data_IF_737870621492
#
_entry.id   IF_737870621492
#
_cell.length_a   1.000
_cell.length_b   1.000
_cell.length_c   1.000
_cell.angle_alpha   90.00
_cell.angle_beta   90.00
_cell.angle_gamma   90.00
#
_symmetry.space_group_name_H-M   'P 1'
#
loop_
_entity.id
_entity.type
_entity.pdbx_description
1 polymer ?
#
# COMPACT_ATOMS: atom_id res chain seq x y z
N UNK A 1 -2.14 -10.92 -2.26
CA UNK A 1 -1.56 -9.95 -2.03
C UNK A 1 -0.27 -9.67 -2.94
N UNK A 2 0.91 -10.99 -2.16
CA UNK A 2 2.17 -11.20 -2.99
C UNK A 2 1.90 -11.58 -4.40
N UNK A 3 1.18 -12.58 -4.03
CA UNK A 3 0.62 -13.03 -5.67
C UNK A 3 0.30 -12.35 -7.03
N UNK A 4 -1.16 -11.60 -6.65
CA UNK A 4 -1.39 -10.53 -7.42
C UNK A 4 -0.40 -9.45 -7.86
N UNK A 5 0.44 -9.18 -6.58
CA UNK A 5 1.48 -7.98 -7.39
C UNK A 5 2.44 -8.93 -8.16
N UNK A 6 2.87 -10.06 -8.22
CA UNK A 6 3.69 -10.63 -8.99
C UNK A 6 2.83 -11.15 -10.27
N UNK A 7 1.59 -11.09 -10.36
CA UNK A 7 0.95 -11.84 -11.37
C UNK A 7 0.80 -10.62 -12.18
N UNK A 8 0.46 -9.02 -11.52
CA UNK A 8 0.20 -8.01 -12.08
C UNK A 8 1.40 -7.34 -12.97
N UNK A 9 2.44 -7.88 -11.68
CA UNK A 9 3.86 -7.07 -12.83
C UNK A 9 4.49 -7.90 -13.75
N UNK A 10 3.85 -9.13 -13.83
CA UNK A 10 4.50 -10.03 -14.83
C UNK A 10 3.85 -9.77 -16.13
N UNK A 11 2.13 -9.72 -15.69
CA UNK A 11 2.04 -9.66 -16.93
C UNK A 11 1.86 -8.36 -17.36
N UNK A 12 2.41 -7.44 -16.93
CA UNK A 12 2.79 -6.00 -17.76
C UNK A 12 4.20 -6.53 -18.20
N UNK A 13 4.88 -7.30 -18.05
CA UNK A 13 6.43 -7.17 -18.66
C UNK A 13 7.59 -7.13 -17.46
N UNK A 14 7.04 -6.70 -16.66
CA UNK A 14 8.14 -6.44 -15.31
C UNK A 14 8.35 -7.79 -14.58
N UNK A 15 9.72 -8.44 -14.87
CA UNK A 15 10.25 -9.49 -14.41
C UNK A 15 10.15 -9.03 -12.51
N UNK A 16 10.31 -10.18 -11.82
CA UNK A 16 9.67 -9.91 -10.22
C UNK A 16 10.98 -10.95 -9.72
N UNK A 17 11.28 -10.64 -8.99
CA UNK A 17 11.92 -11.40 -7.99
C UNK A 17 11.93 -10.66 -6.13
N UNK A 18 11.98 -12.01 -5.56
CA UNK A 18 11.45 -12.11 -4.27
C UNK A 18 12.21 -11.43 -3.42
N UNK A 19 12.84 -11.00 -2.60
CA UNK A 19 13.76 -10.56 -1.74
C UNK A 19 13.52 -11.75 -0.99
N UNK A 20 14.83 -12.57 -0.92
CA UNK A 20 15.02 -13.95 -0.06
C UNK A 20 14.91 -13.73 1.26
N UNK A 21 15.65 -12.96 2.00
CA UNK A 21 16.19 -12.40 3.10
C UNK A 21 16.01 -11.31 3.44
N UNK A 22 14.74 -10.86 4.46
CA UNK A 22 14.59 -9.71 5.17
C UNK A 22 13.88 -9.65 6.28
N UNK A 23 13.55 -8.51 6.87
CA UNK A 23 12.75 -8.49 8.51
C UNK A 23 12.07 -7.46 7.93
N UNK A 24 11.19 -7.65 8.86
CA UNK A 24 9.90 -6.29 9.00
C UNK A 24 10.89 -5.47 9.03
N UNK A 25 9.93 -4.06 8.36
CA UNK A 25 10.56 -2.68 8.06
C UNK A 25 11.31 -2.31 9.10
N UNK A 26 10.09 -2.10 10.13
CA UNK A 26 10.30 -1.38 11.56
C UNK A 26 9.22 -0.59 11.65
N UNK A 27 8.37 -0.58 11.09
CA UNK A 27 7.52 0.84 11.33
C UNK A 27 6.75 0.65 12.45
N UNK A 28 5.76 -0.46 12.50
CA UNK A 28 5.35 -0.61 14.11
C UNK A 28 6.21 -0.81 15.46
N UNK A 29 7.84 -0.55 15.23
CA UNK A 29 9.05 -0.73 16.27
C UNK A 29 8.98 0.95 16.25
N UNK A 30 8.63 1.66 14.88
CA UNK A 30 9.19 3.14 15.66
C UNK A 30 7.52 3.82 15.96
N UNK A 31 6.61 3.41 15.78
CA UNK A 31 5.27 3.60 16.47
C UNK A 31 5.05 3.58 17.82
N UNK A 32 5.84 2.70 17.84
CA UNK A 32 6.17 2.34 19.45
C UNK A 32 7.42 3.25 20.51
N UNK A 33 8.26 3.76 19.65
CA UNK A 33 9.70 4.18 20.14
C UNK A 33 10.72 3.16 20.44
N UNK A 34 10.47 2.49 20.10
CA UNK A 34 11.49 1.07 20.21
C UNK A 34 12.59 1.26 18.90
N UNK A 35 13.19 2.72 18.99
CA UNK A 35 14.21 2.96 17.76
C UNK A 35 15.61 1.88 17.94
N UNK A 36 15.60 1.23 19.07
CA UNK A 36 16.87 0.63 18.96
C UNK A 36 16.60 -0.85 18.00
N UNK A 37 15.09 -1.71 18.09
CA UNK A 37 14.95 -2.18 16.72
C UNK A 37 14.79 -1.98 15.82
N UNK A 38 14.46 -0.62 15.57
CA UNK A 38 14.56 0.23 14.25
C UNK A 38 15.56 0.15 13.60
N UNK A 39 16.39 0.86 14.52
CA UNK A 39 18.12 0.54 13.93
C UNK A 39 18.49 -1.06 13.64
N UNK A 40 18.54 -1.90 14.32
CA UNK A 40 18.33 -3.37 13.97
C UNK A 40 18.04 -3.78 13.13
N UNK A 41 16.69 -3.70 12.36
CA UNK A 41 15.63 -3.91 11.34
C UNK A 41 16.47 -3.51 10.45
N UNK A 42 16.90 -2.22 10.18
CA UNK A 42 17.80 -1.07 9.13
C UNK A 42 18.97 -1.79 8.54
N UNK A 43 19.98 -2.24 9.82
CA UNK A 43 20.92 -2.83 9.80
C UNK A 43 21.05 -4.13 9.27
N UNK A 44 19.91 -4.59 8.82
CA UNK A 44 20.05 -6.37 8.29
C UNK A 44 19.19 -5.64 6.99
N UNK A 45 18.08 -4.86 6.52
CA UNK A 45 17.53 -4.96 6.13
C UNK A 45 18.78 -3.82 4.36
N UNK A 46 18.70 -3.22 5.03
CA UNK A 46 19.39 -1.98 3.88
C UNK A 46 20.61 -2.62 3.12
N UNK A 47 21.80 -3.34 3.78
CA UNK A 47 22.60 -4.13 2.81
C UNK A 47 21.82 -5.35 1.56
N UNK A 48 20.64 -5.78 2.16
CA UNK A 48 19.89 -6.58 1.20
C UNK A 48 19.34 -5.74 -0.11
N UNK A 49 18.51 -5.31 0.39
CA UNK A 49 17.76 -4.03 -0.61
C UNK A 49 19.21 -3.67 -1.46
N UNK A 50 20.10 -3.22 -0.92
CA UNK A 50 21.12 -2.24 -1.95
C UNK A 50 21.95 -3.52 -2.82
N UNK A 51 22.11 -4.65 -2.14
CA UNK A 51 22.35 -5.35 -3.34
C UNK A 51 21.69 -5.73 -4.60
N UNK A 52 20.29 -5.84 -4.32
CA UNK A 52 19.56 -5.90 -4.97
C UNK A 52 19.37 -5.03 -6.27
N UNK A 53 19.27 -3.43 -5.77
CA UNK A 53 19.31 -2.23 -6.74
C UNK A 53 20.80 -2.91 -7.32
N UNK A 54 22.00 -2.91 -6.91
CA UNK A 54 23.20 -3.10 -7.49
C UNK A 54 23.02 -3.87 -8.76
N UNK A 55 22.28 -5.01 -8.19
CA UNK A 55 22.00 -6.08 -9.46
C UNK A 55 20.79 -5.88 -10.77
N UNK A 56 20.77 -4.02 -10.45
CA UNK A 56 19.55 -3.11 -11.12
C UNK A 56 18.64 -3.45 -11.10
N UNK A 57 17.88 -3.72 -10.05
CA UNK A 57 16.30 -3.70 -9.97
C UNK A 57 15.80 -2.57 -9.02
N UNK A 58 14.32 -2.52 -9.16
CA UNK A 58 13.89 -1.45 -8.41
C UNK A 58 13.41 -2.20 -7.29
N UNK A 59 12.87 -1.94 -6.07
CA UNK A 59 12.43 -2.31 -5.06
C UNK A 59 11.03 -1.73 -4.89
N UNK A 60 10.05 -2.53 -4.73
CA UNK A 60 8.68 -2.37 -4.62
C UNK A 60 8.17 -2.65 -3.43
N UNK A 61 7.21 -2.50 -2.53
CA UNK A 61 6.70 -3.15 -1.26
C UNK A 61 5.14 -2.80 -1.77
N UNK A 62 4.37 -3.97 -1.18
CA UNK A 62 2.47 -4.14 -1.31
C UNK A 62 2.16 -3.24 -0.26
N UNK A 63 2.97 -3.10 0.67
CA UNK A 63 2.30 -2.29 2.38
C UNK A 63 2.63 -0.40 2.24
N UNK A 64 1.80 0.33 2.40
CA UNK A 64 2.17 1.21 2.41
C UNK A 64 2.89 2.16 3.39
N UNK A 65 2.96 1.45 4.60
CA UNK A 65 3.83 1.49 5.94
C UNK A 65 5.50 1.48 5.55
N UNK A 66 5.93 0.22 4.56
CA UNK A 66 6.86 -0.45 4.34
C UNK A 66 7.62 0.60 3.20
N UNK A 67 6.62 1.13 2.32
CA UNK A 67 7.35 2.37 1.70
C UNK A 67 7.47 3.09 2.64
N UNK A 68 6.87 3.84 2.80
CA UNK A 68 6.90 4.93 3.93
C UNK A 68 8.36 5.02 5.13
N UNK A 69 8.44 3.45 5.69
CA UNK A 69 9.38 3.51 6.76
C UNK A 69 11.17 3.84 5.71
N UNK A 70 11.36 2.79 4.63
CA UNK A 70 12.55 3.01 3.80
C UNK A 70 12.38 4.52 2.77
N UNK A 71 11.01 5.10 2.65
CA UNK A 71 11.57 5.97 1.72
C UNK A 71 11.42 7.69 2.11
N UNK A 72 11.34 7.21 3.27
CA UNK A 72 11.27 8.88 4.25
C UNK A 72 11.74 8.53 5.88
N UNK A 73 10.95 7.47 6.64
CA UNK A 73 11.21 7.27 7.73
C UNK A 73 12.82 6.65 8.20
N UNK A 74 13.37 5.94 8.12
CA UNK A 74 14.53 6.15 7.44
C UNK A 74 15.76 6.73 7.24
N UNK A 75 15.47 7.48 6.51
CA UNK A 75 16.17 8.61 5.54
C UNK A 75 16.22 9.62 6.39
N UNK A 76 14.95 10.29 7.50
CA UNK A 76 15.30 11.04 8.01
C UNK A 76 16.14 10.53 9.36
N UNK A 77 16.26 9.71 10.18
CA UNK A 77 17.01 8.92 11.27
C UNK A 77 18.23 8.79 10.93
N UNK A 78 18.35 8.45 9.93
CA UNK A 78 20.14 8.35 9.26
C UNK A 78 20.11 9.01 8.18
N UNK A 79 20.23 10.04 8.30
CA UNK A 79 20.19 11.20 6.54
C UNK A 79 21.92 10.80 6.41
N UNK A 80 23.00 10.87 6.95
CA UNK A 80 24.39 10.17 6.45
C UNK A 80 24.68 9.01 6.39
N UNK A 81 23.57 8.12 6.35
CA UNK A 81 24.12 7.02 5.51
C UNK A 81 23.65 6.74 3.75
N UNK A 82 24.63 6.43 3.07
CA UNK A 82 24.33 6.34 2.00
C UNK A 82 23.79 5.74 1.38
N UNK A 83 23.61 4.22 2.08
CA UNK A 83 23.19 3.13 1.55
C UNK A 83 21.52 3.56 1.61
N UNK A 84 20.91 3.85 2.88
CA UNK A 84 19.77 4.46 2.95
C UNK A 84 19.50 5.18 2.37
N UNK A 85 20.24 6.27 1.61
CA UNK A 85 20.01 6.76 0.08
C UNK A 85 19.33 6.56 -0.73
N UNK A 86 20.58 5.44 -1.19
CA UNK A 86 20.14 4.40 -2.11
C UNK A 86 19.08 3.58 -2.42
N UNK A 87 18.62 3.11 -1.64
CA UNK A 87 17.36 2.35 -0.83
C UNK A 87 16.05 3.64 -0.76
N UNK A 88 16.23 4.54 0.03
CA UNK A 88 15.11 5.64 -0.51
C UNK A 88 14.56 6.17 -1.62
N UNK A 89 15.97 5.82 -2.92
CA UNK A 89 15.84 6.19 -4.33
C UNK A 89 15.02 5.62 -5.28
N UNK A 90 15.44 4.05 -4.66
CA UNK A 90 14.90 3.19 -5.42
C UNK A 90 13.48 2.21 -4.99
N UNK A 91 12.99 2.70 -3.60
CA UNK A 91 11.89 2.01 -3.75
C UNK A 91 10.64 2.69 -3.80
N UNK A 92 9.99 2.16 -4.07
CA UNK A 92 8.67 2.55 -5.02
C UNK A 92 6.90 1.94 -4.23
N UNK A 93 6.17 2.92 -4.38
CA UNK A 93 4.72 2.08 -4.12
C UNK A 93 4.17 1.42 -5.63
N UNK A 94 3.71 0.00 -5.33
CA UNK A 94 3.67 -0.07 -6.28
C UNK A 94 2.25 0.21 -7.75
N UNK A 95 1.88 1.20 -7.24
CA UNK A 95 0.97 1.88 -8.42
C UNK A 95 1.54 3.19 -8.58
N UNK A 96 2.54 3.87 -7.84
CA UNK A 96 3.42 4.40 -8.13
C UNK A 96 4.50 4.54 -9.42
N UNK A 97 5.00 2.97 -9.02
CA UNK A 97 5.53 2.29 -10.16
C UNK A 97 5.00 1.95 -11.59
N UNK A 98 3.53 1.40 -11.26
CA UNK A 98 2.75 1.27 -12.46
C UNK A 98 2.53 2.71 -13.19
N UNK A 99 2.15 3.64 -12.91
CA UNK A 99 1.70 5.08 -13.52
C UNK A 99 3.05 5.32 -13.84
N UNK A 100 4.49 5.02 -13.28
CA UNK A 100 5.60 5.66 -13.97
C UNK A 100 5.32 4.60 -15.21
N UNK A 101 5.31 3.44 -15.68
CA UNK A 101 5.26 2.44 -16.51
C UNK A 101 3.89 2.99 -17.67
N UNK A 102 3.26 3.51 -17.35
CA UNK A 102 1.97 4.28 -18.10
C UNK A 102 2.60 5.27 -18.56
N UNK A 103 2.88 6.32 -17.77
CA UNK A 103 3.42 7.68 -18.68
C UNK A 103 4.52 7.40 -19.53
N UNK A 104 5.20 5.89 -19.37
CA UNK A 104 6.61 5.68 -20.63
C UNK A 104 5.90 5.14 -21.36
N UNK A 105 4.43 4.20 -21.44
CA UNK A 105 3.95 3.53 -22.92
C UNK A 105 4.07 2.16 -22.74
N UNK A 106 4.30 1.64 -21.38
CA UNK A 106 4.77 -0.09 -21.27
C UNK A 106 3.96 -0.13 -20.10
N UNK A 107 2.99 0.46 -19.73
CA UNK A 107 1.53 -0.63 -18.52
C UNK A 107 0.73 -1.04 -19.93
N UNK A 108 0.24 -1.60 -19.52
CA UNK A 108 -0.64 -2.73 -20.45
C UNK A 108 -2.16 -2.65 -19.89
N UNK A 109 -3.07 -1.92 -20.53
CA UNK A 109 -4.07 -1.37 -20.53
C UNK A 109 -5.51 -2.40 -21.45
N UNK A 110 -5.33 -3.13 -22.10
CA UNK A 110 -6.07 -4.35 -22.38
C UNK A 110 -6.58 -4.91 -21.22
N UNK A 111 -7.65 -3.97 -20.19
CA UNK A 111 -8.73 -4.77 -19.47
C UNK A 111 -9.20 -5.62 -20.03
N UNK A 112 -10.25 -6.85 -19.86
CA UNK A 112 -11.32 -7.87 -19.90
C UNK A 112 -12.40 -7.53 -19.55
N UNK A 113 -11.82 -7.56 -18.16
CA UNK A 113 -13.12 -7.30 -16.83
C UNK A 113 -13.48 -6.24 -16.31
N UNK A 114 -14.13 -5.39 -15.96
CA UNK A 114 -14.51 -3.55 -15.36
C UNK A 114 -14.99 -4.16 -13.77
N UNK A 115 -14.61 -2.68 -13.16
CA UNK A 115 -14.69 -2.75 -11.72
C UNK A 115 -16.05 -2.12 -11.45
N UNK A 116 -16.09 -1.44 -12.36
CA UNK A 116 -17.99 -0.43 -11.87
C UNK A 116 -17.75 0.46 -10.45
N UNK A 117 -18.32 0.45 -9.50
CA UNK A 117 -18.24 1.42 -8.44
C UNK A 117 -17.33 0.93 -7.43
N UNK A 118 -16.09 1.47 -7.38
CA UNK A 118 -14.99 1.06 -6.22
C UNK A 118 -14.87 2.45 -5.02
N UNK A 119 -15.39 1.87 -3.78
CA UNK A 119 -14.86 2.59 -3.18
C UNK A 119 -13.58 2.60 -1.95
N UNK A 120 -13.13 3.72 -2.56
CA UNK A 120 -11.86 3.84 -2.23
C UNK A 120 -10.90 4.32 -1.13
N UNK A 121 -10.42 3.56 -0.28
CA UNK A 121 -9.94 4.13 1.29
C UNK A 121 -8.65 4.43 1.18
N UNK A 122 -8.01 5.41 1.03
CA UNK A 122 -6.67 5.96 1.18
C UNK A 122 -6.19 6.04 1.96
N UNK A 123 -5.16 4.77 2.48
CA UNK A 123 -4.56 4.90 4.21
C UNK A 123 -3.60 6.37 4.45
N UNK A 124 -3.52 6.28 5.82
CA UNK A 124 -2.54 7.65 6.16
C UNK A 124 -1.16 7.15 5.51
N UNK A 125 -0.32 6.62 5.34
CA UNK A 125 1.02 5.87 5.06
C UNK A 125 1.28 6.50 3.54
N UNK A 126 0.35 6.02 2.83
CA UNK A 126 0.46 6.35 1.29
C UNK A 126 -0.16 7.45 1.33
N UNK A 127 -0.51 8.59 2.12
CA UNK A 127 -0.72 10.27 2.21
C UNK A 127 0.25 10.50 2.33
N UNK A 128 0.94 10.60 3.28
CA UNK A 128 2.35 11.14 3.84
C UNK A 128 3.38 10.91 2.81
N UNK A 129 3.29 9.91 1.94
CA UNK A 129 4.71 9.40 1.05
C UNK A 129 4.09 10.96 -0.06
N UNK A 130 3.10 11.38 -0.34
CA UNK A 130 2.71 12.45 -1.07
C UNK A 130 3.12 12.15 -2.37
N UNK A 131 3.08 11.22 -3.10
CA UNK A 131 3.07 10.44 -4.61
C UNK A 131 1.85 11.31 -5.28
N UNK A 132 0.49 11.32 -4.21
CA UNK A 132 -0.81 11.45 -5.18
C UNK A 132 -1.76 10.62 -5.22
N UNK A 133 -2.40 10.58 -5.46
CA UNK A 133 -3.95 9.03 -5.90
C UNK A 133 -3.46 8.52 -6.70
N UNK A 134 -2.14 7.68 -6.61
CA UNK A 134 -1.73 6.59 -8.08
C UNK A 134 -2.63 5.36 -7.91
N UNK A 135 -3.37 4.56 -6.95
CA UNK A 135 -4.26 3.87 -6.84
C UNK A 135 -5.33 4.22 -7.79
N UNK A 136 -5.68 4.86 -7.90
CA UNK A 136 -7.03 5.45 -7.85
C UNK A 136 -7.02 5.93 -9.66
N UNK A 137 -5.25 6.53 -10.09
CA UNK A 137 -5.40 6.90 -11.37
C UNK A 137 -5.23 5.44 -12.06
N UNK A 138 -4.52 4.72 -11.64
CA UNK A 138 -4.63 3.03 -12.19
C UNK A 138 -6.17 2.42 -12.19
N UNK A 139 -6.64 2.39 -10.94
CA UNK A 139 -7.96 1.79 -10.78
C UNK A 139 -9.03 2.81 -11.99
N UNK A 140 -8.46 3.68 -12.58
CA UNK A 140 -9.57 4.75 -13.55
C UNK A 140 -8.83 4.30 -15.17
N UNK A 141 -8.33 3.70 -15.20
CA UNK A 141 -7.89 3.06 -16.28
C UNK A 141 -8.67 2.21 -16.50
N UNK A 142 -9.17 1.37 -16.04
CA UNK A 142 -10.06 -0.19 -16.62
C UNK A 142 -11.21 0.77 -16.66
N UNK A 143 -11.68 0.12 -17.72
CA UNK A 143 -13.20 0.57 -18.62
C UNK A 143 -14.22 0.49 -17.45
N UNK A 144 -15.36 1.49 -18.31
CA UNK A 144 -16.76 1.52 -16.89
C UNK A 144 -16.48 1.44 -15.72
N UNK A 145 -15.37 2.36 -15.03
CA UNK A 145 -14.94 2.27 -13.68
C UNK A 145 -15.30 3.68 -13.31
N UNK A 146 -15.63 3.72 -11.94
CA UNK A 146 -15.62 4.71 -11.00
C UNK A 146 -14.83 4.35 -9.81
N UNK A 147 -14.21 5.33 -9.35
CA UNK A 147 -13.39 5.05 -7.87
C UNK A 147 -14.32 6.60 -7.14
N UNK A 148 -14.52 6.76 -6.09
CA UNK A 148 -15.02 7.22 -4.91
C UNK A 148 -13.98 7.00 -4.22
N UNK A 149 -13.34 8.11 -3.88
CA UNK A 149 -12.11 8.32 -2.84
C UNK A 149 -11.66 8.79 -1.38
N UNK A 150 -11.88 8.07 -0.58
CA UNK A 150 -11.79 8.32 1.05
C UNK A 150 -10.42 8.87 1.36
N UNK A 151 -10.49 10.36 1.66
CA UNK A 151 -9.44 10.05 2.24
C UNK A 151 -9.56 10.89 3.85
N UNK A 152 -9.67 9.77 4.94
CA UNK A 152 -9.89 10.06 6.27
C UNK A 152 -9.49 9.21 6.70
N UNK A 153 -9.20 9.19 8.44
CA UNK A 153 -8.75 8.11 9.07
C UNK A 153 -9.49 7.24 9.06
N UNK A 154 -9.08 5.84 9.26
CA UNK A 154 -9.48 4.54 9.38
C UNK A 154 -9.85 4.17 10.73
N UNK A 155 -9.08 4.96 11.70
CA UNK A 155 -9.01 4.87 13.41
C UNK A 155 -8.24 3.23 13.72
N UNK A 156 -7.18 2.89 12.41
CA UNK A 156 -6.77 1.66 12.92
C UNK A 156 -5.96 2.47 13.87
N UNK A 157 -4.79 3.18 13.32
CA UNK A 157 -3.77 3.39 14.23
C UNK A 157 -2.45 2.63 14.93
N UNK A 158 -2.32 1.17 13.96
CA UNK A 158 -1.43 0.33 14.50
C UNK A 158 -1.83 -0.64 15.52
N UNK A 159 -1.24 -0.67 16.61
CA UNK A 159 -1.94 -1.66 18.15
C UNK A 159 -2.70 -1.09 18.29
N UNK A 160 -2.83 0.21 18.51
CA UNK A 160 -4.56 1.15 19.18
C UNK A 160 -5.69 0.27 19.03
N UNK A 161 -6.34 0.21 17.84
CA UNK A 161 -7.23 -0.24 17.24
C UNK A 161 -7.64 -1.70 17.70
N UNK A 162 -6.51 -2.60 18.27
CA UNK A 162 -6.71 -4.31 18.53
C UNK A 162 -6.68 -4.06 19.86
N UNK A 163 -6.16 -3.13 20.54
CA UNK A 163 -6.61 -2.84 22.24
C UNK A 163 -7.93 -2.88 22.56
N UNK A 164 -8.17 -3.75 23.84
CA UNK A 164 -9.97 -3.86 23.89
C UNK A 164 -9.94 -2.54 24.54
N UNK A 165 -9.05 -1.57 25.09
CA UNK A 165 -9.64 -0.46 26.29
C UNK A 165 -9.95 0.46 25.28
N UNK A 166 -9.13 0.43 23.84
CA UNK A 166 -9.07 1.72 22.90
C UNK A 166 -9.90 1.22 21.73
N UNK A 167 -10.79 0.35 21.42
CA UNK A 167 -11.61 -0.30 20.45
C UNK A 167 -13.01 0.53 20.35
N UNK A 168 -13.45 1.28 20.92
CA UNK A 168 -14.84 2.06 21.12
C UNK A 168 -14.07 3.30 20.27
N UNK A 169 -12.73 4.10 20.65
CA UNK A 169 -12.48 4.67 20.30
C UNK A 169 -12.19 5.18 19.27
N UNK A 170 -11.64 3.80 18.63
CA UNK A 170 -11.04 3.44 16.97
C UNK A 170 -11.89 3.54 16.14
N UNK A 171 -12.82 2.82 16.63
CA UNK A 171 -14.54 2.64 15.66
C UNK A 171 -15.26 3.86 15.92
N UNK A 172 -15.08 4.87 16.92
CA UNK A 172 -15.70 6.38 16.49
C UNK A 172 -15.05 7.24 15.22
N UNK A 173 -13.63 7.34 15.76
CA UNK A 173 -13.01 7.36 14.79
C UNK A 173 -13.35 6.70 12.86
N UNK A 174 -12.99 6.13 12.93
CA UNK A 174 -13.09 5.26 11.68
C UNK A 174 -15.09 5.11 10.79
N UNK A 175 -16.04 5.72 12.03
CA UNK A 175 -17.08 5.16 11.62
C UNK A 175 -17.96 6.72 10.73
N UNK A 176 -17.32 7.58 10.46
CA UNK A 176 -17.09 8.39 9.20
C UNK A 176 -17.20 7.93 7.73
N UNK A 177 -16.08 6.89 7.55
CA UNK A 177 -15.39 6.35 6.65
C UNK A 177 -16.31 5.12 6.41
N UNK A 178 -16.37 4.50 7.59
CA UNK A 178 -17.70 3.16 7.22
C UNK A 178 -18.98 3.51 6.68
N UNK A 179 -19.43 4.62 6.83
CA UNK A 179 -20.96 5.27 6.81
C UNK A 179 -20.60 5.89 4.79
N UNK A 180 -19.76 6.31 4.86
CA UNK A 180 -19.52 6.83 3.08
C UNK A 180 -19.20 5.27 2.58
N UNK A 181 -18.97 4.45 3.12
CA UNK A 181 -18.56 3.15 1.60
C UNK A 181 -19.69 2.33 1.99
N UNK A 182 -20.86 2.45 2.73
CA UNK A 182 -21.88 1.94 3.08
C UNK A 182 -22.82 2.93 2.45
N UNK A 183 -23.20 4.23 2.70
CA UNK A 183 -23.94 4.70 1.57
C UNK A 183 -23.95 4.69 0.25
N UNK A 184 -22.59 4.29 -0.59
CA UNK A 184 -21.96 4.67 -1.74
C UNK A 184 -22.49 3.13 -2.03
N UNK A 185 -22.78 1.87 -1.61
CA UNK A 185 -23.26 1.08 -2.02
C UNK A 185 -22.21 0.39 -3.06
N UNK A 186 -20.54 0.62 -3.07
CA UNK A 186 -19.62 -0.12 -3.89
C UNK A 186 -19.84 -1.33 -4.72
N UNK A 187 -19.38 -1.79 -5.78
CA UNK A 187 -19.57 -3.02 -5.94
C UNK A 187 -18.12 -3.28 -5.47
N UNK A 188 -17.36 -2.93 -5.15
CA UNK A 188 -15.96 -3.46 -4.75
C UNK A 188 -15.43 -2.14 -3.64
N UNK A 189 -15.11 -2.28 -2.16
CA UNK A 189 -14.46 -2.10 -0.99
C UNK A 189 -13.02 -1.97 -0.95
N UNK A 190 -12.52 -1.22 -1.25
CA UNK A 190 -10.39 -1.20 -1.32
C UNK A 190 -10.03 -0.36 -0.22
N UNK A 191 -9.07 -0.69 -0.31
CA UNK A 191 -7.71 0.20 0.54
C UNK A 191 -6.34 -0.92 0.07
N UNK A 192 -5.26 0.34 -0.14
CA UNK A 192 -3.71 0.03 -0.27
C UNK A 192 -3.52 -1.05 1.33
N UNK A 193 -3.88 -0.15 2.30
CA UNK A 193 -3.64 -1.06 4.17
C UNK A 193 -4.28 -2.15 4.00
N UNK A 194 -4.38 -3.47 4.15
CA UNK A 194 -5.34 -4.38 4.88
C UNK A 194 -5.59 -3.95 5.96
N UNK A 195 -4.40 -3.47 7.08
CA UNK A 195 -5.24 -3.14 8.01
C UNK A 195 -6.16 -2.57 8.75
N UNK A 196 -5.92 -0.89 7.73
CA UNK A 196 -7.20 -0.14 7.88
C UNK A 196 -8.37 -0.63 6.99
N UNK A 197 -8.08 -1.58 5.99
CA UNK A 197 -9.65 -2.20 5.30
C UNK A 197 -10.45 -2.71 5.94
N UNK A 198 -9.37 -3.55 6.84
CA UNK A 198 -10.25 -4.42 7.74
C UNK A 198 -10.77 -3.74 9.23
N UNK A 199 -10.23 -2.72 9.52
CA UNK A 199 -10.57 -1.80 10.75
C UNK A 199 -12.00 -0.79 10.12
N UNK A 200 -12.62 -0.92 8.91
CA UNK A 200 -12.92 -0.13 8.28
C UNK A 200 -14.54 -1.35 8.04
N UNK A 201 -14.23 -2.53 7.28
CA UNK A 201 -15.00 -3.47 7.26
C UNK A 201 -15.54 -4.10 8.53
N UNK A 202 -14.99 -3.67 9.50
CA UNK A 202 -15.44 -4.24 10.74
C UNK A 202 -16.46 -3.41 11.30
N UNK A 203 -16.68 -2.32 10.83
CA UNK A 203 -17.88 -1.67 11.00
C UNK A 203 -18.97 -1.34 9.98
N UNK A 204 -18.72 -1.91 8.65
CA UNK A 204 -20.05 -2.45 7.81
C UNK A 204 -20.98 -3.11 8.22
N UNK A 205 -22.24 -2.72 8.25
CA UNK A 205 -23.27 -3.36 8.14
C UNK A 205 -23.65 -4.82 6.82
N UNK A 206 -22.92 -4.50 6.06
CA UNK A 206 -22.92 -5.33 5.05
C UNK A 206 -22.31 -6.71 5.16
N UNK A 207 -21.03 -6.76 6.09
CA UNK A 207 -20.23 -7.67 5.74
C UNK A 207 -19.13 -7.60 4.83
N UNK A 208 -19.21 -6.75 3.44
CA UNK A 208 -18.09 -6.35 3.07
C UNK A 208 -16.49 -6.40 3.50
N UNK A 209 -15.91 -7.45 2.69
CA UNK A 209 -14.16 -7.36 3.07
C UNK A 209 -13.84 -6.38 2.30
N UNK A 210 -12.78 -5.94 2.59
CA UNK A 210 -11.71 -4.91 1.77
C UNK A 210 -10.60 -6.22 0.71
N UNK A 211 -10.81 -5.83 -0.41
CA UNK A 211 -10.30 -5.93 -1.36
C UNK A 211 -9.08 -5.01 -1.82
N UNK A 212 -7.92 -5.70 -1.89
CA UNK A 212 -6.48 -5.07 -1.87
C UNK A 212 -6.98 -4.17 -3.59
N UNK A 213 -5.92 -3.36 -4.07
CA UNK A 213 -6.38 -2.66 -4.92
C UNK A 213 -5.61 -3.68 -6.26
N UNK A 214 -4.49 -4.21 -5.58
CA UNK A 214 -3.91 -4.71 -6.71
C UNK A 214 -4.91 -6.52 -7.02
N UNK A 215 -5.98 -6.61 -6.15
CA UNK A 215 -6.31 -7.72 -6.77
C UNK A 215 -7.83 -6.97 -7.73
N UNK A 216 -8.06 -6.02 -7.50
CA UNK A 216 -9.25 -5.64 -8.67
C UNK A 216 -8.46 -5.58 -9.97
N UNK A 217 -6.95 -4.81 -9.79
CA UNK A 217 -6.20 -5.01 -11.11
C UNK A 217 -6.00 -6.01 -11.63
N UNK A 218 -5.67 -7.27 -11.11
CA UNK A 218 -5.07 -8.18 -11.55
C UNK A 218 -6.87 -8.77 -12.40
N UNK A 219 -8.09 -8.73 -11.33
CA UNK A 219 -9.59 -8.99 -11.95
C UNK A 219 -9.39 -8.67 -13.06
N UNK A 220 -9.32 -7.18 -13.48
CA UNK A 220 -9.22 -6.05 -14.23
C UNK A 220 -8.58 -6.82 -15.73
N UNK A 221 -7.65 -7.60 -15.32
CA UNK A 221 -6.61 -8.14 -16.63
C UNK A 221 -7.64 -9.69 -16.76
N UNK A 222 -8.50 -9.91 -16.24
CA UNK A 222 -8.86 -11.85 -16.30
C UNK A 222 -8.33 -12.18 -15.63
N UNK A 223 -6.95 -11.98 -14.97
CA UNK A 223 -6.38 -13.25 -14.14
C UNK A 223 -6.70 -13.71 -12.58
#
# INVERSE_FOLDING_TARGET
LPEDLTTVFEHNGIPVKVVGKEKCCGMPKLELGDLETVEKYKNFNIPQLKALIDDGFDIVAPIPSCVLMFKQELPLMFPGDADVQAVKARIFDPFEYLMLRHKAGLLRTDFEEKLGKVSYHVPCHLRVQNIGLKTRDVLKLVPETTVDVIERCSGHNGTYAVKKEYRAASVKIGTPVMKRVEAAKPDHYSSDCPMAGHQIASGLSTGQSPEHPMSLVRKAYGL
#
